data_IF_754292979973
#
_entry.id   IF_754292979973
#
_cell.length_a   1.000
_cell.length_b   1.000
_cell.length_c   1.000
_cell.angle_alpha   90.00
_cell.angle_beta   90.00
_cell.angle_gamma   90.00
#
_symmetry.space_group_name_H-M   'P 1'
#
loop_
_entity.id
_entity.type
_entity.pdbx_description
1 polymer ?
#
# COMPACT_ATOMS: atom_id res chain seq x y z
N UNK A 1 35.63 14.97 9.33
CA UNK A 1 35.25 14.38 8.03
C UNK A 1 34.45 12.80 8.00
N UNK A 2 33.24 13.73 7.19
CA UNK A 2 32.43 12.68 7.03
C UNK A 2 32.36 12.19 5.77
N UNK A 3 32.48 11.29 5.16
CA UNK A 3 33.08 10.90 3.46
C UNK A 3 31.85 10.66 3.22
N UNK A 4 31.03 11.35 1.93
CA UNK A 4 29.43 10.86 1.23
C UNK A 4 29.91 9.45 0.59
N UNK A 5 29.13 8.45 1.20
CA UNK A 5 29.14 7.18 0.26
C UNK A 5 28.54 7.40 -0.98
N UNK A 6 29.19 6.75 -1.74
CA UNK A 6 28.87 6.75 -2.95
C UNK A 6 28.07 5.84 -3.60
N UNK A 7 27.84 4.88 -2.46
CA UNK A 7 26.59 3.59 -2.37
C UNK A 7 25.08 4.40 -1.51
N UNK A 8 25.53 5.34 -0.79
CA UNK A 8 24.35 6.09 -0.12
C UNK A 8 23.45 6.19 -1.35
N UNK A 9 22.15 5.39 -1.12
CA UNK A 9 20.87 5.35 -2.17
C UNK A 9 20.95 4.29 -2.93
N UNK A 10 21.68 3.40 -2.97
CA UNK A 10 21.76 2.53 -4.01
C UNK A 10 22.28 1.33 -3.10
N UNK A 11 21.22 0.30 -3.79
CA UNK A 11 21.24 -1.11 -3.64
C UNK A 11 20.31 -2.08 -4.30
N UNK A 12 20.85 -3.51 -4.52
CA UNK A 12 19.89 -4.45 -5.09
C UNK A 12 19.92 -5.56 -3.95
N UNK A 13 19.02 -6.06 -3.62
CA UNK A 13 18.53 -6.80 -2.78
C UNK A 13 17.53 -8.20 -2.99
N UNK A 14 18.34 -9.23 -2.91
CA UNK A 14 17.18 -10.36 -3.41
C UNK A 14 17.34 -11.24 -2.31
N UNK A 15 16.05 -11.66 -1.89
CA UNK A 15 15.34 -12.43 -0.69
C UNK A 15 14.57 -13.44 -0.89
N UNK A 16 15.10 -14.79 -0.80
CA UNK A 16 14.11 -15.81 -1.10
C UNK A 16 13.87 -16.41 0.50
N UNK A 17 12.72 -16.32 0.69
CA UNK A 17 11.98 -16.97 2.53
C UNK A 17 10.96 -17.84 1.88
N UNK A 18 11.24 -18.85 3.12
CA UNK A 18 9.98 -19.77 3.54
C UNK A 18 9.25 -19.25 4.71
N UNK A 19 8.42 -18.68 4.82
CA UNK A 19 7.50 -18.17 5.94
C UNK A 19 6.42 -19.16 6.21
N UNK A 20 5.99 -19.83 7.46
CA UNK A 20 5.36 -20.50 8.11
C UNK A 20 4.89 -20.12 8.86
N UNK A 21 3.49 -20.05 8.95
CA UNK A 21 2.37 -19.72 10.41
C UNK A 21 2.59 -17.76 9.96
N UNK A 22 2.73 -17.39 8.88
CA UNK A 22 2.03 -15.58 8.63
C UNK A 22 0.45 -15.68 8.84
N UNK A 23 -0.21 -16.26 10.37
CA UNK A 23 -1.12 -16.39 11.05
C UNK A 23 -0.65 -15.43 11.75
N UNK A 24 -1.01 -13.78 12.17
CA UNK A 24 -0.63 -12.31 12.83
C UNK A 24 -1.33 -12.81 13.48
N UNK A 25 -0.78 -12.95 14.81
CA UNK A 25 -1.56 -13.37 16.07
C UNK A 25 -2.22 -12.13 17.13
N UNK A 26 -3.16 -11.28 15.92
CA UNK A 26 -3.81 -10.22 15.89
C UNK A 26 -5.07 -10.81 17.06
N UNK A 27 -5.16 -10.31 18.19
CA UNK A 27 -6.11 -10.25 18.75
C UNK A 27 -7.49 -10.35 18.71
N UNK A 28 -7.51 -8.96 17.77
CA UNK A 28 -9.39 -8.76 16.55
C UNK A 28 -8.68 -8.49 15.17
N UNK A 29 -9.36 -9.01 14.36
CA UNK A 29 -9.80 -9.06 13.06
C UNK A 29 -11.12 -9.25 12.84
N UNK A 30 -10.69 -8.11 11.05
CA UNK A 30 -12.06 -8.14 10.28
C UNK A 30 -12.15 -9.06 9.57
N UNK A 31 -13.28 -10.10 10.21
CA UNK A 31 -13.77 -11.20 8.86
C UNK A 31 -14.15 -10.89 7.48
N UNK A 32 -13.67 -9.79 7.44
CA UNK A 32 -14.21 -8.79 5.63
C UNK A 32 -13.06 -9.07 5.30
N UNK A 33 -11.58 -8.92 5.83
CA UNK A 33 -10.07 -9.06 5.75
C UNK A 33 -9.04 -10.19 6.38
N UNK A 34 -9.32 -11.12 6.81
CA UNK A 34 -9.31 -12.12 7.12
C UNK A 34 -9.58 -13.40 7.14
N UNK A 35 -9.02 -14.50 6.50
CA UNK A 35 -9.46 -15.38 6.63
C UNK A 35 -8.74 -16.92 7.60
N UNK A 36 -8.91 -17.52 8.60
CA UNK A 36 -8.65 -18.57 9.05
C UNK A 36 -8.09 -19.59 8.20
N UNK A 37 -6.89 -20.07 8.50
CA UNK A 37 -6.24 -21.08 8.57
C UNK A 37 -4.31 -20.96 8.43
N UNK A 38 -4.40 -22.41 8.33
CA UNK A 38 -2.26 -21.82 7.90
C UNK A 38 -1.90 -21.85 6.65
N UNK A 39 -1.25 -20.71 6.22
CA UNK A 39 -0.49 -19.92 5.35
C UNK A 39 1.10 -20.36 5.49
N UNK A 40 1.61 -21.22 4.53
CA UNK A 40 3.24 -21.42 4.72
C UNK A 40 3.44 -20.93 2.94
N UNK A 41 4.28 -20.35 2.44
CA UNK A 41 4.64 -19.79 1.69
C UNK A 41 6.37 -19.62 1.49
N UNK A 42 6.64 -19.88 -0.12
CA UNK A 42 7.69 -19.29 -0.86
C UNK A 42 7.40 -17.77 -1.21
N UNK A 43 8.41 -16.95 -0.42
CA UNK A 43 9.03 -15.99 -0.82
C UNK A 43 9.93 -15.48 -1.83
N UNK A 44 10.07 -15.47 -3.09
CA UNK A 44 10.77 -14.38 -3.92
C UNK A 44 10.57 -12.79 -4.08
N UNK A 45 11.68 -11.91 -2.84
CA UNK A 45 11.36 -10.39 -2.86
C UNK A 45 12.58 -9.97 -3.30
N UNK A 46 12.52 -8.64 -4.85
CA UNK A 46 13.35 -8.13 -4.99
C UNK A 46 13.69 -7.17 -5.04
N UNK A 47 14.19 -6.02 -3.76
CA UNK A 47 14.25 -4.52 -4.16
C UNK A 47 15.61 -3.92 -4.66
N UNK A 48 14.74 -3.11 -5.42
CA UNK A 48 16.07 -1.87 -6.41
C UNK A 48 16.11 -0.83 -5.61
N UNK A 49 16.61 -0.19 -5.33
CA UNK A 49 16.96 1.35 -5.10
C UNK A 49 18.11 1.95 -6.22
N UNK A 50 18.04 2.80 -6.82
CA UNK A 50 19.03 3.43 -7.75
C UNK A 50 18.80 5.08 -7.63
N UNK A 51 19.43 6.04 -7.35
CA UNK A 51 19.35 7.18 -7.61
C UNK A 51 17.91 7.82 -7.85
N UNK A 52 17.32 7.37 -6.05
CA UNK A 52 16.13 7.48 -5.97
C UNK A 52 14.81 7.00 -6.37
N UNK A 53 14.86 6.12 -7.26
CA UNK A 53 13.70 5.55 -8.04
C UNK A 53 14.71 4.24 -7.14
N UNK A 54 13.05 2.96 -6.46
CA UNK A 54 12.64 2.52 -5.93
C UNK A 54 11.65 1.21 -6.59
N UNK A 55 12.23 0.34 -7.00
CA UNK A 55 11.79 -0.93 -7.81
C UNK A 55 11.79 -2.06 -6.73
N UNK A 56 10.10 -2.15 -6.40
CA UNK A 56 9.99 -3.89 -5.91
C UNK A 56 9.39 -4.93 -6.25
N UNK A 57 10.14 -5.80 -6.63
CA UNK A 57 9.08 -6.95 -7.32
C UNK A 57 9.06 -8.07 -5.99
N UNK A 58 7.80 -8.54 -5.78
CA UNK A 58 7.48 -9.70 -5.29
C UNK A 58 6.60 -11.22 -5.59
N UNK A 59 7.20 -12.09 -5.34
CA UNK A 59 6.53 -13.36 -5.63
C UNK A 59 6.24 -14.21 -4.44
N UNK A 60 4.95 -14.34 -4.27
CA UNK A 60 4.71 -15.39 -2.97
C UNK A 60 3.59 -16.24 -3.76
N UNK A 61 4.20 -17.82 -3.09
CA UNK A 61 3.89 -18.81 -3.36
C UNK A 61 3.16 -19.82 -2.30
N UNK A 62 2.03 -19.88 -1.92
CA UNK A 62 1.31 -20.86 -1.26
C UNK A 62 1.04 -22.00 -1.63
N UNK A 63 1.43 -23.20 -1.59
CA UNK A 63 1.28 -24.88 -1.65
C UNK A 63 0.84 -25.40 -0.27
N UNK A 64 -0.05 -26.79 -0.54
CA UNK A 64 -0.13 -27.72 0.29
C UNK A 64 1.05 -28.58 0.75
N UNK A 65 1.83 -28.61 -0.07
CA UNK A 65 3.50 -29.38 0.17
C UNK A 65 4.34 -28.75 1.22
N UNK A 66 4.27 -27.15 1.48
CA UNK A 66 4.48 -26.25 2.48
C UNK A 66 3.49 -26.16 3.92
N UNK A 67 2.35 -27.12 4.04
CA UNK A 67 1.63 -27.04 5.08
C UNK A 67 -0.06 -25.74 5.17
N UNK A 68 0.35 -25.15 3.19
CA UNK A 68 -0.81 -24.52 3.35
C UNK A 68 -2.07 -24.51 2.70
N UNK A 69 -3.12 -24.22 3.74
CA UNK A 69 -4.21 -24.94 3.34
C UNK A 69 -5.09 -23.83 2.00
N UNK A 70 -3.75 -23.19 1.40
CA UNK A 70 -3.97 -21.92 0.12
C UNK A 70 -3.52 -22.48 -0.84
N UNK A 71 -3.86 -23.11 -1.91
CA UNK A 71 -2.60 -23.38 -3.19
C UNK A 71 -2.81 -22.04 -4.06
N UNK A 72 -2.25 -21.32 -4.08
CA UNK A 72 -2.32 -19.94 -4.89
C UNK A 72 -0.96 -19.26 -5.08
N UNK A 73 -0.60 -18.36 -6.29
CA UNK A 73 0.51 -17.90 -6.13
C UNK A 73 0.18 -15.94 -6.51
N UNK A 74 0.81 -15.25 -5.84
CA UNK A 74 1.06 -13.96 -5.78
C UNK A 74 2.00 -13.00 -6.63
N UNK A 75 1.88 -11.74 -7.62
CA UNK A 75 3.06 -11.81 -8.01
C UNK A 75 2.75 -9.94 -7.72
N UNK A 76 3.14 -9.12 -7.31
CA UNK A 76 3.27 -7.70 -7.47
C UNK A 76 4.39 -6.96 -7.62
N UNK A 77 4.32 -5.68 -8.24
CA UNK A 77 5.29 -5.06 -8.86
C UNK A 77 4.87 -3.23 -8.07
N UNK A 78 5.97 -2.42 -7.64
CA UNK A 78 5.80 -1.17 -7.30
C UNK A 78 7.09 -0.33 -8.11
N UNK A 79 7.01 0.44 -8.57
CA UNK A 79 7.60 1.66 -9.23
C UNK A 79 7.66 2.86 -8.17
N UNK A 80 8.47 3.36 -7.42
CA UNK A 80 7.75 4.32 -7.06
C UNK A 80 9.58 5.28 -7.38
N UNK A 81 9.74 6.54 -7.95
CA UNK A 81 10.76 7.40 -7.87
C UNK A 81 9.97 8.76 -7.54
N UNK A 82 11.09 9.45 -8.01
CA UNK A 82 11.29 11.15 -6.91
C UNK A 82 11.90 11.57 -8.32
N UNK A 83 11.42 12.66 -8.63
CA UNK A 83 11.82 13.54 -9.73
C UNK A 83 11.90 15.11 -8.91
N UNK A 84 13.22 15.67 -9.53
CA UNK A 84 13.76 17.31 -9.01
C UNK A 84 12.71 18.14 -9.80
N UNK A 85 11.36 18.62 -9.45
CA UNK A 85 10.80 20.11 -10.18
C UNK A 85 10.36 21.07 -9.00
N UNK A 86 11.74 22.03 -10.03
CA UNK A 86 11.94 23.34 -8.69
C UNK A 86 13.43 22.77 -8.27
N UNK A 87 13.02 23.05 -6.68
CA UNK A 87 13.30 23.23 -5.39
C UNK A 87 13.23 21.77 -4.71
N UNK A 88 11.98 21.13 -5.18
CA UNK A 88 11.28 20.41 -4.57
C UNK A 88 11.49 19.22 -5.55
N UNK A 89 11.00 17.65 -4.56
CA UNK A 89 10.72 16.86 -5.33
C UNK A 89 9.50 16.24 -5.62
N UNK A 90 8.75 16.04 -7.12
CA UNK A 90 7.80 15.48 -6.89
C UNK A 90 7.86 13.78 -6.92
N UNK A 91 6.88 13.24 -6.24
CA UNK A 91 6.69 11.68 -6.10
C UNK A 91 6.01 11.04 -7.37
N UNK A 92 6.16 10.03 -7.51
CA UNK A 92 4.79 9.48 -7.88
C UNK A 92 5.13 7.63 -7.89
N UNK A 93 4.24 7.00 -7.91
CA UNK A 93 3.98 5.44 -7.23
C UNK A 93 3.56 4.65 -8.73
N UNK A 94 3.46 3.58 -9.02
CA UNK A 94 3.32 2.99 -9.95
C UNK A 94 2.87 1.70 -9.24
N UNK A 95 1.70 0.95 -9.33
CA UNK A 95 1.53 -0.54 -8.66
C UNK A 95 0.92 -1.24 -9.51
N UNK A 96 1.47 -2.55 -9.49
CA UNK A 96 0.75 -4.05 -10.37
C UNK A 96 0.51 -4.88 -9.54
N UNK A 97 -0.58 -5.91 -9.14
CA UNK A 97 -0.82 -7.02 -9.18
C UNK A 97 -1.53 -7.72 -8.92
N UNK A 98 -1.55 -8.84 -8.87
CA UNK A 98 -2.35 -9.90 -9.46
C UNK A 98 -1.59 -11.46 -8.79
N UNK A 99 -3.25 -12.44 -8.19
CA UNK A 99 -3.32 -13.33 -7.52
C UNK A 99 -3.97 -14.00 -8.24
N UNK A 100 -3.06 -15.84 -8.32
CA UNK A 100 -4.37 -17.05 -8.75
C UNK A 100 -3.95 -17.78 -7.87
N UNK A 101 -5.20 -19.05 -8.33
CA UNK A 101 -5.73 -20.03 -7.09
C UNK A 101 -6.71 -19.17 -6.15
N UNK A 102 -6.81 -20.46 -4.91
CA UNK A 102 -7.06 -20.01 -3.65
C UNK A 102 -6.30 -19.30 -2.94
N UNK A 103 -6.15 -18.15 -3.08
CA UNK A 103 -5.85 -17.35 -1.47
C UNK A 103 -6.85 -16.70 -0.80
N UNK A 104 -6.12 -17.14 0.89
CA UNK A 104 -7.24 -16.33 1.79
C UNK A 104 -7.10 -14.82 1.32
N UNK A 105 -8.15 -14.54 2.29
CA UNK A 105 -8.36 -12.49 1.91
C UNK A 105 -7.15 -11.73 2.12
N UNK A 106 -6.56 -12.10 3.43
CA UNK A 106 -5.72 -10.99 3.51
C UNK A 106 -4.25 -11.21 2.13
N UNK A 107 -4.50 -11.98 1.35
CA UNK A 107 -3.10 -12.17 0.53
C UNK A 107 -3.94 -11.78 -0.86
N UNK A 108 -5.22 -11.03 -0.84
CA UNK A 108 -5.62 -10.44 -1.76
C UNK A 108 -5.03 -8.89 -2.60
N UNK A 109 -5.60 -8.16 -3.41
CA UNK A 109 -4.79 -6.84 -3.95
C UNK A 109 -6.08 -5.88 -3.76
N UNK A 110 -5.55 -5.29 -2.61
CA UNK A 110 -6.23 -4.29 -2.05
C UNK A 110 -6.27 -2.93 -2.65
N UNK A 111 -7.13 -1.90 -2.54
CA UNK A 111 -7.87 -0.89 -3.06
C UNK A 111 -6.73 -0.03 -2.58
N UNK A 112 -7.02 -0.20 -1.40
CA UNK A 112 -6.28 0.33 -0.17
C UNK A 112 -5.34 0.15 0.73
N UNK A 113 -4.06 0.49 0.98
CA UNK A 113 -3.15 -0.61 1.69
C UNK A 113 -2.50 0.70 2.70
N UNK A 114 -1.56 1.61 2.05
CA UNK A 114 -0.82 1.60 3.21
C UNK A 114 -0.11 3.55 2.79
N UNK A 115 -0.15 4.35 3.02
CA UNK A 115 0.11 5.66 2.98
C UNK A 115 1.84 5.96 2.45
N UNK A 116 2.48 5.18 2.83
CA UNK A 116 3.82 5.12 2.31
C UNK A 116 3.99 3.51 2.26
N UNK A 117 4.70 2.86 1.11
CA UNK A 117 5.22 1.54 1.72
C UNK A 117 6.37 1.58 2.78
N UNK A 118 5.77 1.54 4.01
CA UNK A 118 7.03 1.23 5.35
C UNK A 118 6.14 0.20 5.88
N UNK A 119 6.85 -0.36 6.96
CA UNK A 119 6.76 -1.55 7.89
C UNK A 119 6.49 -0.88 9.03
N UNK A 120 5.48 -0.08 9.21
CA UNK A 120 5.41 0.07 10.73
C UNK A 120 3.64 0.72 10.63
N UNK A 121 3.06 0.65 11.36
CA UNK A 121 1.07 0.73 11.71
C UNK A 121 1.22 1.59 11.38
N UNK A 122 -0.07 2.48 10.65
CA UNK A 122 -0.52 3.56 10.61
C UNK A 122 -1.41 3.51 11.79
N UNK A 123 -1.83 4.84 12.13
CA UNK A 123 -2.96 5.18 12.60
C UNK A 123 -4.37 5.77 12.33
N UNK A 124 -5.19 4.90 11.23
CA UNK A 124 -6.58 5.51 10.93
C UNK A 124 -7.27 5.67 12.58
N UNK A 125 -7.88 7.04 12.02
CA UNK A 125 -9.38 7.22 12.63
C UNK A 125 -10.17 7.94 12.01
N UNK A 126 -10.95 7.34 11.42
CA UNK A 126 -12.27 7.30 11.29
C UNK A 126 -13.58 7.73 12.01
N UNK A 127 -13.85 9.21 12.56
CA UNK A 127 -14.46 9.71 13.82
C UNK A 127 -15.67 8.39 13.25
N UNK A 128 -16.29 8.12 12.49
CA UNK A 128 -17.35 7.25 12.61
C UNK A 128 -17.53 6.03 12.24
N UNK A 129 -16.22 5.13 12.34
CA UNK A 129 -16.14 3.49 12.92
C UNK A 129 -14.72 3.07 14.20
N UNK A 130 -14.89 2.09 14.33
CA UNK A 130 -14.04 1.44 14.94
C UNK A 130 -13.07 0.95 14.56
N UNK A 131 -11.94 1.34 14.56
CA UNK A 131 -10.76 0.75 14.11
C UNK A 131 -10.47 -0.31 13.38
N UNK A 132 -10.50 -0.32 12.36
CA UNK A 132 -10.90 -1.63 11.43
C UNK A 132 -9.44 -2.22 11.16
N UNK A 133 -9.30 -3.41 10.76
CA UNK A 133 -8.18 -4.81 10.82
C UNK A 133 -7.68 -4.58 9.89
N UNK A 134 -7.89 -3.91 8.35
CA UNK A 134 -7.29 -3.16 7.30
C UNK A 134 -5.96 -2.70 7.66
N UNK A 135 -6.10 -1.86 8.84
CA UNK A 135 -4.98 -0.78 9.09
C UNK A 135 -4.24 -1.63 9.90
N UNK A 136 -4.06 -3.53 10.47
CA UNK A 136 -3.23 -3.93 10.91
C UNK A 136 -2.46 -4.62 10.17
N UNK A 137 -3.56 -5.53 9.42
CA UNK A 137 -2.93 -6.51 8.25
C UNK A 137 -2.46 -6.44 7.27
N UNK A 138 -2.45 -5.20 6.95
CA UNK A 138 -1.91 -4.54 5.10
C UNK A 138 -0.49 -3.89 5.20
N UNK A 139 0.76 -4.37 5.41
CA UNK A 139 2.05 -3.62 5.79
C UNK A 139 2.58 -3.77 4.19
N UNK A 140 2.07 -3.77 3.18
CA UNK A 140 2.85 -3.52 2.15
C UNK A 140 1.28 -2.45 1.09
N UNK A 141 1.86 -1.58 0.65
CA UNK A 141 1.00 -0.36 -0.16
C UNK A 141 -0.14 -0.56 -1.41
N UNK A 142 -0.12 -1.86 -2.14
CA UNK A 142 -0.98 -2.15 -3.04
C UNK A 142 -1.53 -1.34 -3.95
N UNK A 143 -2.47 -1.07 -4.29
CA UNK A 143 -2.76 -0.13 -5.01
C UNK A 143 -2.54 1.51 -4.56
N UNK A 144 -2.69 1.41 -3.28
CA UNK A 144 -2.99 2.86 -2.29
C UNK A 144 -3.81 4.05 -2.58
N UNK A 145 -4.89 3.61 -2.58
CA UNK A 145 -5.85 5.03 -2.60
C UNK A 145 -6.09 5.27 -1.80
N UNK A 146 -5.45 6.76 -0.88
CA UNK A 146 -5.29 7.21 0.22
C UNK A 146 -6.98 7.23 0.79
N UNK A 147 -7.87 7.95 -0.18
CA UNK A 147 -9.82 8.27 0.13
C UNK A 147 -10.02 7.31 0.27
N UNK A 148 -9.82 5.89 -0.02
CA UNK A 148 -10.47 4.57 -0.01
C UNK A 148 -10.07 3.52 1.12
N UNK A 149 -9.60 3.96 1.98
CA UNK A 149 -9.15 3.61 3.23
C UNK A 149 -10.76 3.25 3.76
N UNK A 150 -10.73 1.93 4.51
CA UNK A 150 -11.86 1.49 5.35
C UNK A 150 -12.87 0.76 4.60
N UNK A 151 -12.41 0.87 3.45
CA UNK A 151 -13.93 0.72 2.69
C UNK A 151 -13.60 -1.09 1.66
N UNK A 152 -12.59 -1.24 2.39
CA UNK A 152 -12.03 -2.98 2.53
C UNK A 152 -12.27 -3.69 0.61
N UNK A 153 -12.07 -2.30 -0.22
CA UNK A 153 -11.95 -3.09 -1.48
C UNK A 153 -10.80 -4.02 -2.00
N UNK A 154 -10.95 -5.04 -2.55
CA UNK A 154 -10.03 -5.75 -2.73
C UNK A 154 -10.59 -6.42 -4.23
N UNK A 155 -9.53 -7.09 -4.78
CA UNK A 155 -9.95 -8.76 -5.73
C UNK A 155 -8.40 -9.24 -6.21
N UNK A 156 -8.58 -10.03 -6.97
CA UNK A 156 -7.21 -11.02 -7.44
C UNK A 156 -6.29 -9.87 -8.11
N UNK A 157 -6.87 -8.70 -8.90
CA UNK A 157 -5.90 -8.31 -9.64
C UNK A 157 -5.68 -6.52 -9.24
N UNK A 158 -5.01 -6.06 -9.60
CA UNK A 158 -5.57 -4.97 -8.91
C UNK A 158 -4.31 -3.82 -9.82
N UNK A 159 -4.65 -2.30 -9.60
CA UNK A 159 -3.78 -1.31 -10.62
C UNK A 159 -3.99 -0.22 -9.53
N UNK A 160 -2.68 0.68 -9.22
CA UNK A 160 -2.75 1.79 -8.97
C UNK A 160 -1.49 2.73 -9.54
N UNK A 161 -1.69 3.76 -9.24
CA UNK A 161 -0.93 4.71 -9.62
C UNK A 161 -1.38 6.37 -8.75
N UNK A 162 -0.10 6.37 -7.93
CA UNK A 162 -0.13 8.08 -6.87
C UNK A 162 1.09 8.64 -7.44
N UNK A 163 0.39 10.21 -6.96
CA UNK A 163 0.89 11.45 -7.54
C UNK A 163 1.66 12.12 -5.78
N UNK A 164 2.37 12.70 -6.08
CA UNK A 164 2.58 13.79 -4.92
C UNK A 164 3.32 14.95 -5.30
N UNK A 165 2.66 15.86 -5.17
CA UNK A 165 3.31 17.77 -5.86
C UNK A 165 3.46 18.49 -5.05
N UNK A 166 4.77 18.59 -4.39
CA UNK A 166 5.02 19.87 -3.38
C UNK A 166 4.73 20.93 -3.72
N UNK A 167 3.80 22.08 -2.98
CA UNK A 167 3.40 22.85 -3.05
C UNK A 167 4.40 24.04 -2.91
N UNK A 168 4.64 24.66 -3.77
CA UNK A 168 5.77 26.39 -3.93
C UNK A 168 5.29 26.78 -2.83
N UNK A 169 6.63 27.08 -1.95
CA UNK A 169 6.46 27.94 -0.66
C UNK A 169 6.03 27.59 0.18
N UNK A 170 5.33 26.15 0.42
CA UNK A 170 4.94 25.74 1.33
C UNK A 170 5.81 24.39 1.75
N UNK A 171 7.04 24.03 2.58
CA UNK A 171 7.76 23.25 2.30
C UNK A 171 6.91 21.68 3.28
N UNK A 172 6.29 22.10 3.91
CA UNK A 172 5.12 20.57 4.52
C UNK A 172 4.11 20.52 3.80
N UNK A 173 3.69 20.73 2.97
CA UNK A 173 2.57 20.42 2.59
C UNK A 173 2.69 20.34 0.90
N UNK A 174 2.08 18.83 0.51
CA UNK A 174 1.84 18.27 -0.55
C UNK A 174 0.69 18.06 -1.20
N UNK A 175 -0.25 18.20 -2.74
CA UNK A 175 -1.28 17.98 -2.87
C UNK A 175 -1.06 16.69 -3.50
N UNK A 176 -1.75 15.58 -3.27
CA UNK A 176 -1.39 14.70 -3.62
C UNK A 176 -3.19 14.17 -4.79
N UNK A 177 -2.47 13.01 -5.65
CA UNK A 177 -3.74 12.16 -6.66
C UNK A 177 -3.82 10.99 -6.57
N UNK A 178 -4.56 10.22 -6.07
CA UNK A 178 -4.55 9.14 -6.28
C UNK A 178 -5.45 8.62 -7.30
N UNK A 179 -5.13 7.14 -8.47
CA UNK A 179 -6.02 6.10 -9.16
C UNK A 179 -6.11 4.64 -9.17
N UNK A 180 -6.90 4.21 -9.28
CA UNK A 180 -6.37 2.78 -9.43
C UNK A 180 -8.29 2.08 -9.47
N UNK A 181 -7.85 0.50 -9.43
CA UNK A 181 -8.80 -0.01 -9.38
C UNK A 181 -8.49 -1.55 -9.38
N UNK A 182 -9.00 -2.31 -8.19
CA UNK A 182 -9.04 -3.78 -7.65
C UNK A 182 -10.71 -4.78 -8.17
N UNK A 183 -9.72 -5.85 -8.75
CA UNK A 183 -11.26 -6.78 -9.73
C UNK A 183 -10.75 -8.08 -9.39
N UNK A 184 -11.77 -8.99 -9.63
CA UNK A 184 -12.01 -10.94 -9.76
C UNK A 184 -11.74 -11.13 -10.89
N UNK A 185 -12.55 -10.66 -11.70
CA UNK A 185 -12.81 -11.23 -13.44
C UNK A 185 -12.62 -10.37 -14.13
N UNK A 186 -13.31 -8.82 -13.98
CA UNK A 186 -13.17 -7.74 -15.33
C UNK A 186 -12.96 -6.51 -14.69
N UNK A 187 -12.29 -6.46 -15.58
CA UNK A 187 -12.02 -4.48 -14.82
C UNK A 187 -13.14 -3.44 -15.34
N UNK A 188 -12.75 -3.28 -13.71
CA UNK A 188 -14.50 -2.42 -13.48
C UNK A 188 -13.77 -0.58 -13.84
N UNK A 189 -14.59 0.35 -13.25
CA UNK A 189 -14.52 1.83 -13.43
C UNK A 189 -13.53 1.98 -12.29
N UNK A 190 -12.40 2.59 -12.72
CA UNK A 190 -11.31 3.48 -12.27
C UNK A 190 -11.78 3.93 -11.23
N UNK A 191 -10.97 4.01 -9.84
CA UNK A 191 -11.39 4.93 -8.72
C UNK A 191 -10.35 5.79 -8.66
N UNK A 192 -10.87 7.26 -8.30
CA UNK A 192 -9.77 8.06 -7.67
C UNK A 192 -10.20 9.12 -6.89
N UNK A 193 -9.05 9.87 -6.03
CA UNK A 193 -9.30 10.72 -4.95
C UNK A 193 -8.06 11.68 -4.76
N UNK A 194 -8.34 12.49 -4.50
CA UNK A 194 -7.60 13.62 -4.29
C UNK A 194 -7.14 14.16 -3.04
N UNK A 195 -5.86 14.82 -2.47
CA UNK A 195 -6.12 15.16 -1.00
C UNK A 195 -4.72 16.12 -1.09
N UNK A 196 -4.37 16.85 0.48
CA UNK A 196 -3.38 17.01 1.43
C UNK A 196 -2.66 16.34 1.66
N UNK A 197 -1.44 16.53 1.92
CA UNK A 197 -0.26 15.32 2.54
C UNK A 197 0.48 16.16 3.21
N UNK A 198 0.56 16.64 4.84
CA UNK A 198 1.48 17.13 5.55
C UNK A 198 2.81 16.33 6.12
N UNK A 199 3.72 16.64 5.44
CA UNK A 199 5.02 16.15 5.75
C UNK A 199 5.46 16.98 7.08
N UNK A 200 5.25 16.21 8.36
CA UNK A 200 6.29 16.69 9.00
C UNK A 200 8.16 15.61 9.80
N UNK A 201 8.51 16.54 10.60
CA UNK A 201 9.71 15.51 10.92
C UNK A 201 9.62 14.15 11.22
N UNK A 202 8.59 13.47 12.08
CA UNK A 202 8.17 12.55 12.20
C UNK A 202 7.10 11.82 12.06
N UNK A 203 6.01 12.76 11.40
CA UNK A 203 4.65 12.43 11.18
C UNK A 203 4.35 13.16 10.11
N UNK A 204 3.43 11.66 9.62
CA UNK A 204 2.94 12.33 8.12
C UNK A 204 1.34 12.66 8.31
N UNK A 205 0.17 13.41 8.15
CA UNK A 205 -0.85 13.20 8.31
C UNK A 205 -1.38 13.76 6.75
N UNK A 206 -2.31 12.74 5.99
CA UNK A 206 -2.84 12.68 5.04
C UNK A 206 -4.17 13.17 4.90
N UNK A 207 -4.69 14.25 4.71
CA UNK A 207 -5.95 14.37 4.35
C UNK A 207 -6.61 14.13 2.78
N UNK A 208 -7.58 13.09 2.90
CA UNK A 208 -8.51 13.18 1.51
C UNK A 208 -9.72 13.42 1.38
N UNK A 209 -9.90 14.71 0.55
CA UNK A 209 -10.82 15.72 0.66
C UNK A 209 -11.99 15.06 -0.34
N UNK A 210 -11.84 13.78 -1.35
CA UNK A 210 -12.94 13.87 -2.59
C UNK A 210 -12.13 12.27 -2.62
N UNK A 211 -13.23 11.57 -3.40
CA UNK A 211 -13.66 10.47 -3.72
C UNK A 211 -14.28 10.05 -4.65
N UNK A 212 -13.95 9.85 -6.13
CA UNK A 212 -15.28 9.78 -7.31
C UNK A 212 -16.23 8.78 -7.17
N UNK A 213 -16.24 7.83 -6.49
CA UNK A 213 -16.93 6.55 -6.44
C UNK A 213 -17.04 6.73 -5.07
N UNK A 214 -17.99 6.89 -3.67
CA UNK A 214 -18.39 6.60 -2.56
C UNK A 214 -19.29 5.85 -2.56
N UNK A 215 -19.17 4.61 -1.52
CA UNK A 215 -19.78 3.74 -1.16
C UNK A 215 -21.30 4.55 -0.62
N UNK A 216 -22.59 3.66 -0.88
CA UNK A 216 -23.58 4.07 -0.79
C UNK A 216 -24.29 5.47 0.19
N UNK A 217 -23.45 5.38 1.45
CA UNK A 217 -23.81 6.25 2.90
C UNK A 217 -22.71 7.33 2.76
N UNK A 218 -21.62 7.44 1.76
CA UNK A 218 -20.71 7.72 1.82
C UNK A 218 -20.85 9.32 0.83
N UNK A 219 -20.37 10.55 1.45
CA UNK A 219 -19.85 11.45 0.69
C UNK A 219 -18.76 11.73 -0.51
N UNK A 220 -19.43 11.90 -1.17
CA UNK A 220 -17.69 12.07 -2.31
C UNK A 220 -16.88 13.55 -1.06
N UNK A 221 -17.43 14.57 -1.21
CA UNK A 221 -16.22 14.88 -0.14
C UNK A 221 -16.67 15.16 1.13
N UNK A 222 -15.68 14.64 1.99
CA UNK A 222 -15.62 14.77 3.01
C UNK A 222 -14.51 14.99 3.79
N UNK A 223 -14.13 15.25 5.02
CA UNK A 223 -12.95 15.13 6.04
C UNK A 223 -12.37 14.03 6.62
N UNK A 224 -11.51 13.85 5.83
CA UNK A 224 -10.97 12.35 6.20
C UNK A 224 -9.48 12.62 6.60
N UNK A 225 -8.55 11.51 7.36
CA UNK A 225 -7.41 11.90 7.95
C UNK A 225 -6.68 10.86 8.27
N UNK A 226 -5.35 10.67 8.00
CA UNK A 226 -4.97 9.28 8.43
C UNK A 226 -3.38 10.09 8.63
N UNK A 227 -2.66 9.44 9.58
CA UNK A 227 -1.80 9.52 10.54
C UNK A 227 -0.67 8.58 10.39
N UNK A 228 0.66 8.73 9.43
CA UNK A 228 2.02 7.77 9.58
C UNK A 228 2.79 8.20 10.66
N UNK A 229 3.73 7.60 10.96
CA UNK A 229 4.85 7.80 11.68
C UNK A 229 5.79 7.51 10.68
N UNK A 230 6.77 8.37 10.50
CA UNK A 230 7.76 8.88 9.62
C UNK A 230 9.05 8.67 9.92
N UNK A 231 9.83 7.72 10.20
CA UNK A 231 11.17 7.32 10.58
C UNK A 231 12.34 7.58 9.73
#
# INVERSE_FOLDING_TARGET
NFEKDENHFKHNIVNVSINRDQIYDIAYYDSKDYEKGSNSTLLFDWDRLLNKEKEHFNIKIGQRVFGSNYPYSKITMELENLFPVLNRWFHFRIFGGIVRGNSPQQEAVYLSGSVRPTSFAYWFVDPDTKISTQENLHTKGDANLRGYLGQHLKGKNGVGVNFEIPVPGLSMINLFSDIGNVWDKKFGILKYGFGLGFDLKYIRIDFPFYINKPMKNEKAFAFRWLLELSF
#
